data_IF_805918304774
#
_entry.id   IF_805918304774
#
_cell.length_a   1.000
_cell.length_b   1.000
_cell.length_c   1.000
_cell.angle_alpha   90.00
_cell.angle_beta   90.00
_cell.angle_gamma   90.00
#
_symmetry.space_group_name_H-M   'P 1'
#
loop_
_entity.id
_entity.type
_entity.pdbx_description
1 polymer ?
#
# COMPACT_ATOMS: atom_id res chain seq x y z
N UNK A 1 -58.20 -39.68 27.50
CA UNK A 1 -57.03 -39.78 28.30
C UNK A 1 -56.03 -38.94 27.68
N UNK A 2 -55.93 -37.63 28.18
CA UNK A 2 -54.76 -36.62 27.38
C UNK A 2 -53.23 -36.72 27.85
N UNK A 3 -52.48 -36.37 26.71
CA UNK A 3 -50.99 -36.44 27.13
C UNK A 3 -50.82 -34.97 26.25
N UNK A 4 -50.35 -34.24 27.21
CA UNK A 4 -49.58 -32.79 26.37
C UNK A 4 -48.65 -32.88 25.69
N UNK A 5 -48.75 -32.68 23.86
CA UNK A 5 -47.41 -32.19 22.88
C UNK A 5 -46.97 -31.04 23.60
N UNK A 6 -45.62 -31.42 23.85
CA UNK A 6 -44.74 -30.27 24.08
C UNK A 6 -43.70 -29.44 22.98
N UNK A 7 -43.78 -28.31 22.24
CA UNK A 7 -43.43 -27.73 21.24
C UNK A 7 -41.76 -27.95 21.18
N UNK A 8 -41.11 -28.43 20.64
CA UNK A 8 -39.85 -28.40 20.67
C UNK A 8 -39.02 -26.90 20.11
N UNK A 9 -39.13 -25.95 19.87
CA UNK A 9 -39.41 -24.91 19.82
C UNK A 9 -38.31 -24.11 21.16
N UNK A 10 -38.63 -24.81 22.25
CA UNK A 10 -38.39 -23.58 23.23
C UNK A 10 -36.80 -24.35 23.71
N UNK A 11 -36.28 -25.96 23.01
CA UNK A 11 -35.02 -25.89 23.86
C UNK A 11 -33.65 -26.06 22.50
N UNK A 12 -34.25 -25.50 21.47
CA UNK A 12 -32.47 -24.75 20.53
C UNK A 12 -32.11 -24.02 20.92
N UNK A 13 -33.34 -22.76 21.46
CA UNK A 13 -32.83 -21.26 22.24
C UNK A 13 -31.63 -21.55 23.06
N UNK A 14 -31.73 -22.24 23.84
CA UNK A 14 -30.98 -22.62 25.55
C UNK A 14 -29.49 -23.19 25.00
N UNK A 15 -29.08 -24.32 23.87
CA UNK A 15 -28.50 -24.55 23.35
C UNK A 15 -27.49 -23.12 23.38
N UNK A 16 -27.72 -22.68 22.05
CA UNK A 16 -27.30 -21.31 21.10
C UNK A 16 -26.95 -20.38 22.23
N UNK A 17 -27.97 -20.04 23.32
CA UNK A 17 -27.28 -19.13 24.36
C UNK A 17 -25.92 -19.72 25.31
N UNK A 18 -26.30 -21.11 25.30
CA UNK A 18 -25.03 -21.85 26.17
C UNK A 18 -23.65 -21.51 25.51
N UNK A 19 -23.74 -22.11 24.46
CA UNK A 19 -22.81 -21.99 23.19
C UNK A 19 -22.10 -20.53 22.84
N UNK A 20 -22.60 -19.56 22.72
CA UNK A 20 -22.39 -18.23 22.58
C UNK A 20 -21.75 -18.01 23.96
N UNK A 21 -21.97 -17.74 25.07
CA UNK A 21 -21.25 -17.55 26.14
C UNK A 21 -20.29 -18.44 26.60
N UNK A 22 -20.05 -19.54 26.11
CA UNK A 22 -18.70 -20.01 25.95
C UNK A 22 -17.82 -20.04 25.37
N UNK A 23 -18.11 -19.75 24.14
CA UNK A 23 -17.37 -18.55 23.13
C UNK A 23 -16.78 -17.41 23.34
N UNK A 24 -17.81 -16.82 24.04
CA UNK A 24 -17.36 -15.73 24.96
C UNK A 24 -16.08 -15.72 26.02
N UNK A 25 -16.86 -16.65 27.08
CA UNK A 25 -15.50 -16.60 27.69
C UNK A 25 -14.59 -17.13 27.32
N UNK A 26 -14.57 -18.45 26.50
CA UNK A 26 -12.92 -18.81 25.93
C UNK A 26 -12.04 -17.46 25.08
N UNK A 27 -13.33 -16.56 24.55
CA UNK A 27 -12.20 -15.44 23.89
C UNK A 27 -11.23 -14.46 24.88
N UNK A 28 -12.59 -14.17 26.05
CA UNK A 28 -11.90 -13.41 26.70
C UNK A 28 -10.68 -13.81 27.94
N UNK A 29 -11.07 -15.47 27.97
CA UNK A 29 -9.83 -16.36 28.67
C UNK A 29 -8.48 -15.97 27.90
N UNK A 30 -8.45 -16.12 26.54
CA UNK A 30 -7.12 -16.09 25.62
C UNK A 30 -7.10 -14.94 25.68
N UNK A 31 -7.60 -13.58 25.85
CA UNK A 31 -7.18 -12.42 25.16
C UNK A 31 -6.49 -11.78 26.72
N UNK A 32 -7.01 -12.68 28.18
CA UNK A 32 -6.53 -12.26 29.55
C UNK A 32 -5.05 -13.26 29.38
N UNK A 33 -4.95 -14.30 28.67
CA UNK A 33 -3.52 -14.58 28.82
C UNK A 33 -2.56 -14.40 27.63
N UNK A 34 -3.62 -13.58 26.50
CA UNK A 34 -2.35 -13.17 25.70
C UNK A 34 -2.04 -11.70 26.09
N UNK A 35 -3.17 -11.55 26.83
CA UNK A 35 -2.03 -10.06 27.86
C UNK A 35 -1.56 -9.97 28.87
N UNK A 36 -1.47 -11.02 29.35
CA UNK A 36 -0.15 -11.51 30.32
C UNK A 36 1.19 -11.89 29.93
N UNK A 37 0.84 -12.68 28.42
CA UNK A 37 2.08 -12.91 27.65
C UNK A 37 2.69 -11.49 27.19
N UNK A 38 1.93 -10.49 26.97
CA UNK A 38 2.59 -9.06 26.37
C UNK A 38 2.68 -8.30 27.78
N UNK A 39 2.08 -8.60 28.71
CA UNK A 39 3.16 -8.14 29.74
C UNK A 39 3.85 -8.74 30.77
N UNK A 40 4.54 -10.05 30.40
CA UNK A 40 5.66 -10.89 30.82
C UNK A 40 6.51 -10.28 29.96
N UNK A 41 6.60 -10.21 28.32
CA UNK A 41 7.73 -9.99 27.72
C UNK A 41 8.31 -8.19 27.99
N UNK A 42 6.94 -7.06 28.92
CA UNK A 42 7.43 -5.88 29.11
C UNK A 42 8.45 -5.70 30.69
N UNK A 43 8.80 -6.63 31.26
CA UNK A 43 9.55 -6.82 32.42
C UNK A 43 11.06 -7.71 32.16
N UNK A 44 11.35 -7.67 31.20
CA UNK A 44 12.75 -8.05 30.69
C UNK A 44 13.57 -6.95 30.34
N UNK A 45 13.95 -5.56 31.46
CA UNK A 45 14.89 -4.59 31.70
C UNK A 45 16.15 -5.09 30.66
N UNK A 46 16.13 -5.19 29.76
CA UNK A 46 17.56 -4.93 28.80
C UNK A 46 18.50 -3.57 28.94
N UNK A 47 19.13 -3.14 29.91
CA UNK A 47 19.90 -2.34 29.58
C UNK A 47 20.47 -2.05 28.24
N UNK A 48 19.81 -1.68 27.25
CA UNK A 48 20.18 -1.21 26.13
C UNK A 48 20.65 0.24 26.61
N UNK A 49 21.86 0.46 26.50
CA UNK A 49 22.58 1.77 26.47
C UNK A 49 22.14 2.04 25.02
N UNK A 50 21.60 3.19 25.53
CA UNK A 50 21.05 4.27 24.31
C UNK A 50 22.25 4.94 23.72
N UNK A 51 23.27 4.07 23.01
CA UNK A 51 24.15 4.48 21.84
C UNK A 51 23.10 4.87 20.92
N UNK A 52 22.52 6.34 20.76
CA UNK A 52 22.00 7.20 19.41
C UNK A 52 22.38 5.95 18.06
N UNK A 53 22.06 5.13 17.84
CA UNK A 53 22.09 4.88 16.46
C UNK A 53 22.30 5.75 15.67
N UNK A 54 23.66 6.15 15.45
CA UNK A 54 23.51 6.95 14.18
C UNK A 54 23.37 5.91 13.05
N UNK A 55 22.22 6.54 12.53
CA UNK A 55 21.08 5.90 11.60
C UNK A 55 22.06 5.89 10.36
N UNK A 56 23.10 6.55 10.58
CA UNK A 56 23.74 7.56 9.04
C UNK A 56 23.11 8.19 7.79
N UNK A 57 21.68 9.03 8.41
CA UNK A 57 21.21 10.18 7.90
C UNK A 57 21.71 11.25 8.30
N UNK A 58 22.85 11.23 8.66
CA UNK A 58 23.97 12.19 8.14
C UNK A 58 24.84 11.88 7.28
N UNK A 59 24.37 11.09 6.42
CA UNK A 59 25.63 10.47 5.37
C UNK A 59 24.89 10.61 3.97
N UNK A 60 23.74 10.77 3.72
CA UNK A 60 22.89 11.03 3.03
C UNK A 60 21.85 12.43 2.78
N UNK A 61 21.90 13.42 1.59
CA UNK A 61 21.61 14.70 1.44
C UNK A 61 19.99 14.70 1.07
N UNK A 62 19.15 15.60 1.73
CA UNK A 62 17.90 16.11 2.14
C UNK A 62 17.68 15.41 0.53
N UNK A 63 18.10 15.63 -0.34
CA UNK A 63 17.49 15.35 -1.54
C UNK A 63 17.32 13.80 -1.99
N UNK A 64 18.40 12.89 -1.75
CA UNK A 64 18.27 12.03 -1.64
C UNK A 64 17.18 10.74 -0.58
N UNK A 65 17.54 11.43 0.32
CA UNK A 65 16.26 11.13 0.98
C UNK A 65 15.02 11.06 0.83
N UNK A 66 14.91 12.92 0.07
CA UNK A 66 13.03 12.75 -0.18
C UNK A 66 13.06 11.99 -1.41
N UNK A 67 14.14 11.77 -2.56
CA UNK A 67 13.50 10.85 -3.65
C UNK A 67 12.93 10.31 -3.41
N UNK A 68 13.86 9.00 -2.59
CA UNK A 68 13.70 7.54 -1.99
C UNK A 68 12.04 7.74 -1.52
N UNK A 69 12.27 8.47 -0.28
CA UNK A 69 10.59 8.43 0.40
C UNK A 69 9.09 9.07 -0.44
N UNK A 70 9.54 9.80 -1.22
CA UNK A 70 8.47 10.01 -2.58
C UNK A 70 7.70 8.84 -3.52
N UNK A 71 9.25 8.28 -3.76
CA UNK A 71 9.24 7.20 -5.05
C UNK A 71 8.54 6.04 -4.52
N UNK A 72 8.80 5.90 -3.51
CA UNK A 72 8.59 4.58 -2.20
C UNK A 72 7.20 5.14 -2.13
N UNK A 73 6.43 5.88 -2.02
CA UNK A 73 4.65 6.22 -1.99
C UNK A 73 4.32 6.46 -3.15
N UNK A 74 4.62 6.88 -4.26
CA UNK A 74 4.53 7.29 -5.28
C UNK A 74 3.95 5.43 -5.82
N UNK A 75 5.29 4.59 -5.51
CA UNK A 75 5.00 3.33 -6.41
C UNK A 75 3.78 2.66 -5.40
N UNK A 76 3.87 2.81 -4.25
CA UNK A 76 2.76 1.97 -3.47
C UNK A 76 1.42 2.42 -3.72
N UNK A 77 1.23 3.77 -3.89
CA UNK A 77 -0.25 4.26 -4.86
C UNK A 77 -0.41 3.53 -5.84
N UNK A 78 0.73 4.01 -6.76
CA UNK A 78 0.10 3.44 -8.05
C UNK A 78 -0.19 1.89 -8.34
N UNK A 79 0.37 0.84 -7.43
CA UNK A 79 0.62 -0.68 -7.43
C UNK A 79 -1.06 -0.39 -6.70
N UNK A 80 -1.32 -0.15 -5.77
CA UNK A 80 -3.05 0.29 -5.18
C UNK A 80 -4.00 0.51 -6.18
N UNK A 81 -3.46 1.97 -6.88
CA UNK A 81 -4.30 1.73 -7.88
C UNK A 81 -4.55 1.24 -8.69
N UNK A 82 -3.60 0.12 -9.44
CA UNK A 82 -3.63 -0.70 -10.35
C UNK A 82 -4.66 -1.96 -10.09
N UNK A 83 -4.65 -2.26 -8.72
CA UNK A 83 -5.74 -2.98 -8.05
C UNK A 83 -6.70 -2.81 -7.91
N UNK A 84 -6.93 -1.40 -7.77
CA UNK A 84 -8.04 -0.96 -7.96
C UNK A 84 -8.88 -0.67 -9.52
N UNK A 85 -7.86 -0.36 -10.13
CA UNK A 85 -8.64 -0.53 -11.64
C UNK A 85 -9.11 -1.61 -12.10
N UNK A 86 -8.81 -3.08 -11.67
CA UNK A 86 -9.13 -4.18 -12.03
C UNK A 86 -10.49 -4.41 -11.62
N UNK A 87 -10.99 -3.96 -11.00
CA UNK A 87 -12.72 -3.63 -9.92
C UNK A 87 -13.34 -3.06 -10.40
N UNK A 88 -12.96 -1.58 -10.66
CA UNK A 88 -13.60 -0.06 -10.65
C UNK A 88 -13.95 0.03 -12.33
N UNK A 89 -12.59 -0.01 -12.90
CA UNK A 89 -12.46 0.47 -14.41
C UNK A 89 -14.08 -0.23 -15.24
N UNK A 90 -14.43 0.34 -16.45
CA UNK A 90 -15.27 -0.16 -17.36
C UNK A 90 -14.35 -0.98 -18.46
N UNK A 91 -13.54 0.10 -18.63
CA UNK A 91 -12.79 -0.29 -19.94
C UNK A 91 -11.82 -1.43 -19.80
N UNK A 92 -11.87 -2.14 -20.42
CA UNK A 92 -11.00 -3.34 -20.36
C UNK A 92 -9.45 -2.61 -20.65
N UNK A 93 -8.94 -1.90 -21.30
CA UNK A 93 -7.61 -1.16 -21.70
C UNK A 93 -7.40 -0.55 -20.18
N UNK A 94 -8.23 0.12 -19.79
CA UNK A 94 -8.19 0.50 -18.20
C UNK A 94 -7.57 -0.44 -17.12
N UNK A 95 -7.91 -1.57 -17.33
CA UNK A 95 -7.90 -3.26 -16.69
C UNK A 95 -6.16 -3.49 -16.96
N UNK A 96 -5.99 -3.32 -18.51
CA UNK A 96 -4.90 -4.06 -18.65
C UNK A 96 -3.63 -2.77 -18.17
N UNK A 97 -3.98 -1.87 -18.61
CA UNK A 97 -2.69 -0.84 -17.98
C UNK A 97 -2.51 -0.77 -16.48
N UNK A 98 -3.53 -1.33 -15.95
CA UNK A 98 -3.79 -1.36 -14.43
C UNK A 98 -3.13 -2.46 -13.91
N UNK A 99 -3.23 -3.72 -14.81
CA UNK A 99 -2.24 -4.81 -14.06
C UNK A 99 -1.10 -4.28 -14.81
N UNK A 100 -0.46 -4.26 -15.69
CA UNK A 100 1.10 -3.52 -15.78
C UNK A 100 1.53 -2.41 -14.87
N UNK A 101 0.72 -1.65 -14.05
CA UNK A 101 1.39 -1.03 -13.37
C UNK A 101 1.85 -1.95 -11.73
N UNK A 102 0.60 -2.62 -11.57
CA UNK A 102 0.71 -4.23 -10.07
C UNK A 102 2.25 -4.24 -10.74
N UNK A 103 2.40 -5.03 -11.56
CA UNK A 103 3.55 -5.61 -11.96
C UNK A 103 5.15 -4.84 -12.42
N UNK A 104 4.80 -3.95 -12.56
CA UNK A 104 6.27 -2.84 -13.15
C UNK A 104 6.78 -2.24 -11.70
N UNK A 105 5.15 -1.47 -10.94
CA UNK A 105 5.62 -0.35 -10.48
C UNK A 105 6.42 -1.74 -8.99
N UNK A 106 4.99 -2.61 -8.53
CA UNK A 106 5.68 -3.85 -7.88
C UNK A 106 7.25 -4.06 -8.01
N UNK A 107 7.67 -4.79 -8.92
CA UNK A 107 9.16 -4.77 -9.13
C UNK A 107 10.07 -3.38 -8.99
N UNK A 108 9.75 -2.39 -9.40
CA UNK A 108 10.55 -0.78 -8.80
C UNK A 108 10.31 -0.96 -7.44
N UNK A 109 9.32 -1.23 -6.97
CA UNK A 109 9.49 -1.08 -5.43
C UNK A 109 10.46 -1.61 -4.71
N UNK A 110 10.37 -3.17 -4.81
CA UNK A 110 11.02 -4.12 -4.15
C UNK A 110 12.78 -4.05 -4.63
N UNK A 111 12.84 -3.17 -5.83
CA UNK A 111 14.67 -2.54 -5.93
C UNK A 111 15.13 -1.60 -5.43
N UNK A 112 13.73 -0.73 -5.46
CA UNK A 112 14.35 0.34 -4.67
C UNK A 112 14.54 0.31 -2.83
N UNK A 113 13.34 -1.37 -2.00
CA UNK A 113 13.84 -1.74 -1.04
C UNK A 113 14.75 -2.02 -0.86
N UNK A 114 15.58 -3.07 -1.77
CA UNK A 114 16.69 -3.38 -1.63
C UNK A 114 17.64 -2.51 -1.62
N UNK A 115 17.91 -1.48 -2.65
CA UNK A 115 18.80 -0.05 -2.63
C UNK A 115 18.63 0.35 -0.81
N UNK A 116 17.49 0.31 -0.46
CA UNK A 116 17.70 1.45 0.54
C UNK A 116 17.98 0.56 1.77
N UNK A 117 18.12 -0.63 2.15
CA UNK A 117 17.93 -1.68 2.84
C UNK A 117 19.73 -1.91 2.57
N UNK A 118 20.06 -2.12 1.87
CA UNK A 118 21.80 -1.85 1.48
C UNK A 118 22.66 -0.97 1.75
N UNK A 119 21.48 0.36 1.93
CA UNK A 119 22.09 1.65 2.24
C UNK A 119 21.65 2.39 3.68
N UNK A 120 21.20 1.50 4.29
CA UNK A 120 20.30 2.25 5.80
C UNK A 120 19.70 2.71 5.59
N UNK A 121 18.96 3.44 4.12
CA UNK A 121 18.11 4.60 4.34
C UNK A 121 16.27 3.69 4.34
N UNK A 122 15.60 4.65 5.62
CA UNK A 122 14.52 4.23 5.90
C UNK A 122 13.28 4.51 4.67
N UNK A 123 12.55 3.59 4.63
CA UNK A 123 11.48 4.16 3.66
C UNK A 123 9.48 4.13 4.10
N UNK A 124 9.49 4.84 3.78
CA UNK A 124 8.02 4.89 4.36
C UNK A 124 7.26 3.86 4.40
N UNK A 125 6.47 2.96 5.40
CA UNK A 125 5.63 1.63 5.12
C UNK A 125 4.10 1.97 4.60
N UNK A 126 4.00 3.35 4.53
CA UNK A 126 2.41 3.72 4.59
C UNK A 126 2.20 5.22 3.31
N UNK A 127 1.03 5.34 2.48
CA UNK A 127 0.97 6.45 2.06
C UNK A 127 1.15 7.86 3.34
N UNK A 128 1.08 8.40 2.29
CA UNK A 128 1.09 10.11 3.34
C UNK A 128 -0.25 10.67 3.10
N UNK A 129 -0.98 11.40 3.72
CA UNK A 129 -2.14 11.93 3.80
C UNK A 129 -3.08 12.50 2.92
N UNK A 130 -1.84 12.88 1.60
CA UNK A 130 -2.05 13.24 0.19
C UNK A 130 -2.43 12.03 -0.82
N UNK A 131 -1.59 11.21 -0.68
CA UNK A 131 -1.97 9.85 -1.61
C UNK A 131 -3.06 9.20 -1.04
N UNK A 132 -3.26 8.95 0.42
CA UNK A 132 -4.22 8.26 0.75
C UNK A 132 -5.76 9.08 0.18
N UNK A 133 -5.65 9.85 0.35
CA UNK A 133 -6.99 10.94 -0.15
C UNK A 133 -7.64 10.89 -1.62
N UNK A 134 -6.31 10.82 -2.53
CA UNK A 134 -6.41 10.49 -3.97
C UNK A 134 -7.03 8.83 -4.00
N UNK A 135 -5.91 7.87 -3.06
CA UNK A 135 -6.69 6.79 -3.41
C UNK A 135 -8.51 6.38 -3.25
N UNK A 136 -8.69 7.21 -1.62
CA UNK A 136 -9.93 7.26 -1.55
C UNK A 136 -10.93 7.85 -2.22
N UNK A 137 -10.37 8.85 -2.48
CA UNK A 137 -11.27 9.63 -4.04
C UNK A 137 -11.75 9.01 -4.70
N UNK A 138 -10.64 7.91 -5.48
CA UNK A 138 -10.71 7.25 -6.88
C UNK A 138 -11.03 5.68 -6.15
N UNK A 139 -11.22 5.52 -5.20
CA UNK A 139 -12.33 4.50 -4.53
C UNK A 139 -14.16 4.28 -4.45
N UNK A 140 -14.01 6.06 -4.86
CA UNK A 140 -15.68 5.69 -4.53
C UNK A 140 -16.45 5.67 -6.17
N UNK A 141 -15.22 5.91 -6.83
CA UNK A 141 -15.73 6.25 -8.55
C UNK A 141 -15.59 4.44 -9.28
N UNK A 142 -16.85 4.54 -10.30
CA UNK A 142 -16.73 3.69 -10.72
C UNK A 142 -17.20 3.61 -11.95
N UNK A 143 -17.28 2.58 -13.22
CA UNK A 143 -17.30 2.57 -14.72
C UNK A 143 -16.67 3.82 -15.09
N UNK A 144 -17.50 4.58 -16.11
CA UNK A 144 -16.90 5.56 -16.79
C UNK A 144 -16.07 6.72 -15.57
N UNK A 145 -16.94 6.70 -15.08
CA UNK A 145 -16.45 8.51 -13.92
C UNK A 145 -14.95 7.92 -13.46
N UNK A 146 -14.95 6.89 -13.24
CA UNK A 146 -13.87 5.64 -12.32
C UNK A 146 -12.60 5.95 -13.90
N UNK A 147 -12.89 5.53 -14.84
CA UNK A 147 -11.90 5.47 -16.42
C UNK A 147 -11.37 6.85 -16.29
N UNK A 148 -12.64 7.61 -16.37
CA UNK A 148 -11.50 9.18 -16.73
C UNK A 148 -11.03 9.93 -15.58
N UNK A 149 -11.31 9.61 -14.47
CA UNK A 149 -10.92 10.44 -13.86
C UNK A 149 -9.45 9.43 -13.30
N UNK A 150 -9.16 8.09 -13.48
CA UNK A 150 -8.29 8.03 -12.89
C UNK A 150 -7.02 7.58 -14.18
N UNK A 151 -7.69 7.77 -15.48
CA UNK A 151 -6.33 7.83 -16.69
C UNK A 151 -5.60 9.49 -16.70
N UNK A 152 -6.86 10.19 -16.41
CA UNK A 152 -6.03 11.84 -15.78
C UNK A 152 -5.22 11.81 -14.71
N UNK A 153 -5.60 11.31 -13.82
CA UNK A 153 -4.43 11.02 -12.71
C UNK A 153 -3.08 10.43 -13.07
N UNK A 154 -3.38 9.53 -13.72
CA UNK A 154 -2.11 8.41 -13.95
C UNK A 154 -1.02 9.15 -14.66
N UNK A 155 -1.65 10.08 -16.33
CA UNK A 155 -0.74 10.78 -16.75
C UNK A 155 -0.45 12.17 -16.17
N UNK A 156 -1.26 12.49 -15.17
CA UNK A 156 -0.37 14.20 -14.28
C UNK A 156 0.65 12.93 -13.13
N UNK A 157 0.58 11.96 -12.27
CA UNK A 157 1.17 11.84 -11.60
C UNK A 157 2.74 11.25 -12.12
N UNK A 158 2.68 9.83 -13.53
CA UNK A 158 3.93 9.91 -14.39
C UNK A 158 4.97 11.21 -14.85
N UNK A 159 3.73 12.11 -15.53
CA UNK A 159 4.55 13.60 -15.99
C UNK A 159 5.72 13.97 -15.05
N UNK A 160 5.00 14.04 -12.99
CA UNK A 160 5.54 14.90 -12.51
C UNK A 160 6.83 13.23 -11.74
N UNK A 161 6.38 12.25 -12.29
CA UNK A 161 7.35 11.18 -11.49
C UNK A 161 8.80 11.43 -12.52
N UNK A 162 8.16 11.46 -13.65
CA UNK A 162 9.17 11.51 -15.22
C UNK A 162 10.51 12.89 -14.68
N UNK A 163 9.99 13.68 -14.43
CA UNK A 163 10.53 14.86 -14.14
C UNK A 163 11.24 14.91 -12.83
N UNK A 164 10.57 13.93 -11.74
CA UNK A 164 11.38 13.99 -10.51
C UNK A 164 12.81 13.09 -10.81
N UNK A 165 12.38 12.08 -11.49
CA UNK A 165 13.40 10.79 -11.48
C UNK A 165 14.60 11.14 -12.47
N UNK A 166 14.29 12.10 -14.16
CA UNK A 166 15.09 12.68 -14.59
C UNK A 166 16.24 13.89 -14.49
N UNK A 167 15.54 14.97 -12.77
CA UNK A 167 15.95 15.04 -12.38
C UNK A 167 16.93 14.85 -11.09
N UNK A 168 16.95 13.60 -10.25
CA UNK A 168 17.81 13.15 -9.69
C UNK A 168 18.73 11.84 -10.34
N UNK A 169 18.38 11.77 -11.45
CA UNK A 169 18.91 11.02 -12.59
C UNK A 169 20.05 11.86 -13.20
N UNK A 170 20.11 12.97 -12.96
CA UNK A 170 21.18 14.22 -13.57
C UNK A 170 21.98 14.71 -12.16
N UNK A 171 21.26 14.67 -10.84
CA UNK A 171 22.00 15.84 -10.28
C UNK A 171 21.75 15.28 -8.33
N UNK A 172 21.38 13.56 -8.53
CA UNK A 172 21.00 13.00 -6.96
C UNK A 172 22.80 12.69 -6.68
N UNK A 173 22.75 12.89 -4.99
CA UNK A 173 24.28 12.69 -4.72
C UNK A 173 24.84 11.46 -4.96
N UNK A 174 23.77 10.09 -4.52
CA UNK A 174 23.83 8.98 -4.18
C UNK A 174 23.96 8.57 -5.51
N UNK A 175 25.07 7.62 -5.45
CA UNK A 175 25.40 7.30 -6.94
C UNK A 175 24.44 6.02 -7.45
N UNK A 176 24.40 5.30 -6.89
CA UNK A 176 23.81 3.87 -7.28
C UNK A 176 22.37 4.30 -7.73
N UNK A 177 21.90 5.17 -6.39
CA UNK A 177 20.29 5.47 -6.44
C UNK A 177 20.41 6.53 -7.69
N UNK A 178 20.90 7.36 -8.39
CA UNK A 178 21.46 8.08 -9.45
C UNK A 178 21.02 6.88 -10.69
N UNK A 179 21.84 6.36 -10.68
CA UNK A 179 21.80 5.05 -11.93
C UNK A 179 20.77 4.32 -12.07
N UNK A 180 20.23 3.72 -10.86
CA UNK A 180 18.94 3.36 -11.16
C UNK A 180 17.61 4.48 -11.42
N UNK A 181 17.73 4.96 -10.88
CA UNK A 181 16.36 6.34 -11.35
C UNK A 181 16.60 6.26 -12.86
N UNK A 182 17.84 6.60 -13.40
CA UNK A 182 18.11 6.82 -14.86
C UNK A 182 17.59 5.29 -15.87
N UNK A 183 17.69 4.33 -14.97
CA UNK A 183 17.34 2.86 -15.68
C UNK A 183 15.50 2.36 -15.65
N UNK A 184 15.04 3.44 -14.74
CA UNK A 184 13.67 3.05 -14.65
C UNK A 184 12.70 4.34 -15.49
N UNK A 185 13.50 5.32 -15.99
CA UNK A 185 13.14 6.19 -16.88
C UNK A 185 12.39 6.14 -18.59
N UNK A 186 12.90 4.64 -19.00
CA UNK A 186 12.23 4.02 -19.84
C UNK A 186 10.67 3.47 -19.70
N UNK A 187 10.78 3.02 -18.53
CA UNK A 187 9.81 2.24 -18.40
C UNK A 187 8.36 3.68 -17.82
N UNK A 188 8.47 4.29 -17.04
CA UNK A 188 7.52 5.23 -16.64
C UNK A 188 7.55 6.28 -17.71
N UNK A 189 8.12 6.20 -18.65
CA UNK A 189 7.96 6.85 -20.13
C UNK A 189 7.02 6.11 -21.17
N UNK A 190 6.83 4.96 -20.82
CA UNK A 190 6.11 3.98 -21.73
C UNK A 190 4.98 3.93 -20.83
N UNK A 191 4.95 4.05 -19.56
CA UNK A 191 3.66 3.76 -19.20
C UNK A 191 2.87 5.16 -19.25
N UNK A 192 3.61 6.25 -19.59
CA UNK A 192 2.90 7.91 -19.95
C UNK A 192 1.97 7.55 -21.13
N UNK A 193 3.01 7.20 -22.03
CA UNK A 193 2.45 7.06 -23.45
C UNK A 193 1.13 5.65 -23.71
N UNK A 194 1.33 4.74 -22.53
CA UNK A 194 -0.11 4.01 -22.58
C UNK A 194 -1.25 4.65 -21.89
N UNK A 195 -0.80 5.82 -21.00
CA UNK A 195 -2.27 6.25 -20.68
C UNK A 195 -2.34 7.70 -21.36
N UNK A 196 -1.89 7.89 -22.09
CA UNK A 196 -1.95 9.22 -23.28
C UNK A 196 -2.49 8.11 -24.26
N UNK A 197 -2.56 7.05 -24.97
CA UNK A 197 -3.24 6.41 -25.80
C UNK A 197 -4.81 6.07 -25.30
N UNK A 198 -5.08 5.30 -24.04
CA UNK A 198 -5.83 5.39 -23.01
C UNK A 198 -6.92 6.51 -23.40
N UNK A 199 -6.20 7.92 -22.56
CA UNK A 199 -6.86 9.11 -22.92
C UNK A 199 -7.63 9.08 -24.12
N UNK A 200 -6.54 9.13 -25.64
CA UNK A 200 -7.14 9.42 -26.57
C UNK A 200 -8.04 7.99 -27.30
N UNK A 201 -8.38 7.23 -27.11
CA UNK A 201 -9.19 6.24 -27.32
C UNK A 201 -10.39 6.69 -26.54
N UNK A 202 -10.64 6.68 -25.51
CA UNK A 202 -11.88 7.13 -24.21
C UNK A 202 -12.46 8.37 -24.96
N UNK A 203 -11.86 9.25 -26.49
CA UNK A 203 -12.88 10.17 -26.62
C UNK A 203 -12.58 11.26 -25.40
N UNK A 204 -11.73 11.58 -25.11
CA UNK A 204 -12.05 12.41 -23.40
C UNK A 204 -11.13 13.63 -23.66
#
# INVERSE_FOLDING_TARGET
MNYPVRSPLRQCGMFMAHFKQDVYNETIKNRKEMKKITMMLLAGLMSVAAGKADLGLAEYTSRDLNFCMNVSRDGMLEVMLGQLAQTHALLTQVKMHGQHMIEDHGKLNEELRKLALKKNIPLPEALDNERQRLYDELLRLTGEEFDRRYIRVMIREHKRDIRSFRRYARSGDELDIRSWAALKLPVLERHLEMWEEAYRMASY
#
